data_IF_981849875246
#
_entry.id   IF_981849875246
#
_cell.length_a   1.000
_cell.length_b   1.000
_cell.length_c   1.000
_cell.angle_alpha   90.00
_cell.angle_beta   90.00
_cell.angle_gamma   90.00
#
_symmetry.space_group_name_H-M   'P 1'
#
loop_
_entity.id
_entity.type
_entity.pdbx_description
1 polymer ?
#
# COMPACT_ATOMS: atom_id res chain seq x y z
N UNK A 1 -19.87 -8.85 -0.97
CA UNK A 1 -18.65 -9.72 -0.33
C UNK A 1 -19.26 -11.20 -1.31
N UNK A 2 -18.42 -12.38 -1.92
CA UNK A 2 -18.87 -13.73 -2.43
C UNK A 2 -17.71 -14.40 -1.40
N UNK A 3 -18.27 -15.41 -0.91
CA UNK A 3 -17.43 -16.80 -0.60
C UNK A 3 -16.71 -17.80 -1.01
N UNK A 4 -15.52 -17.80 -1.44
CA UNK A 4 -14.94 -18.80 -1.70
C UNK A 4 -14.50 -19.65 -0.84
N UNK A 5 -14.81 -21.17 -0.86
CA UNK A 5 -14.10 -22.26 -0.18
C UNK A 5 -12.73 -22.83 -0.86
N UNK A 6 -11.65 -22.71 -0.13
CA UNK A 6 -10.15 -23.24 -0.88
C UNK A 6 -10.42 -24.77 0.34
N UNK A 7 -9.30 -25.91 0.04
CA UNK A 7 -9.33 -26.92 0.90
C UNK A 7 -7.71 -26.32 0.52
N UNK A 8 -7.00 -26.10 2.18
CA UNK A 8 -5.64 -25.80 2.42
C UNK A 8 -5.22 -27.23 2.92
N UNK A 9 -3.83 -27.61 2.45
CA UNK A 9 -3.14 -28.37 3.61
C UNK A 9 -2.86 -27.92 5.18
N UNK A 10 -2.77 -28.78 6.18
CA UNK A 10 -3.02 -28.55 7.56
C UNK A 10 -1.67 -27.17 8.03
N UNK A 11 -0.45 -27.79 7.26
CA UNK A 11 0.83 -26.93 7.53
C UNK A 11 0.65 -25.61 6.93
N UNK A 12 0.03 -25.15 5.53
CA UNK A 12 -0.28 -23.98 5.16
C UNK A 12 -1.06 -22.88 6.01
N UNK A 13 -2.59 -23.95 6.44
CA UNK A 13 -3.73 -23.03 6.94
C UNK A 13 -2.81 -22.50 8.91
N UNK A 14 -1.77 -23.44 9.36
CA UNK A 14 -1.26 -23.29 9.95
C UNK A 14 -0.08 -21.88 10.14
N UNK A 15 0.79 -21.92 8.71
CA UNK A 15 1.34 -20.64 8.71
C UNK A 15 0.98 -19.87 8.05
N UNK A 16 -0.47 -19.61 7.69
CA UNK A 16 -1.33 -18.39 7.67
C UNK A 16 -1.84 -17.69 8.94
N UNK A 17 -2.56 -18.83 9.64
CA UNK A 17 -2.75 -18.71 11.29
C UNK A 17 -1.71 -17.41 11.82
N UNK A 18 -0.51 -17.79 11.92
CA UNK A 18 0.71 -17.14 12.09
C UNK A 18 1.37 -16.09 11.70
N UNK A 19 0.96 -15.83 10.96
CA UNK A 19 1.69 -14.97 9.70
C UNK A 19 0.22 -13.72 10.00
N UNK A 20 -1.09 -13.92 10.24
CA UNK A 20 -2.57 -13.46 10.05
C UNK A 20 -2.09 -12.56 12.06
N UNK A 21 -2.06 -13.72 12.56
CA UNK A 21 -1.51 -13.01 14.21
C UNK A 21 -0.90 -12.31 14.08
N UNK A 22 0.58 -12.21 13.47
CA UNK A 22 1.97 -10.93 13.84
C UNK A 22 1.81 -9.42 12.87
N UNK A 23 0.88 -10.04 11.83
CA UNK A 23 0.20 -8.80 10.92
C UNK A 23 -1.09 -7.59 11.80
N UNK A 24 -1.53 -8.41 12.95
CA UNK A 24 -3.02 -8.75 13.70
C UNK A 24 -4.24 -8.72 12.27
N UNK A 25 -4.44 -9.05 11.80
CA UNK A 25 -5.23 -9.06 10.55
C UNK A 25 -5.77 -10.53 10.51
N UNK A 26 -7.11 -10.77 10.01
CA UNK A 26 -7.61 -12.22 9.66
C UNK A 26 -6.89 -13.12 8.67
N UNK A 27 -7.25 -14.53 8.58
CA UNK A 27 -6.98 -15.35 7.40
C UNK A 27 -7.67 -14.80 6.52
N UNK A 28 -8.93 -14.82 6.20
CA UNK A 28 -9.12 -13.80 5.37
C UNK A 28 -8.80 -12.78 4.85
N UNK A 29 -8.74 -11.43 5.26
CA UNK A 29 -7.62 -10.62 4.67
C UNK A 29 -6.56 -11.06 3.92
N UNK A 30 -5.31 -11.46 4.92
CA UNK A 30 -4.30 -12.19 4.54
C UNK A 30 -4.74 -12.81 2.51
N UNK A 31 -5.51 -13.73 2.92
CA UNK A 31 -5.86 -14.44 1.43
C UNK A 31 -6.48 -13.58 0.80
N UNK A 32 -7.48 -12.83 0.81
CA UNK A 32 -7.56 -11.56 -0.12
C UNK A 32 -6.99 -11.01 -0.44
N UNK A 33 -5.62 -10.33 0.29
CA UNK A 33 -4.34 -9.52 -0.26
C UNK A 33 -3.73 -10.53 -1.19
N UNK A 34 -3.44 -11.30 -0.56
CA UNK A 34 -2.46 -12.41 -1.27
C UNK A 34 -2.99 -12.56 -3.16
N UNK A 35 -4.27 -12.62 -3.18
CA UNK A 35 -5.18 -13.11 -4.08
C UNK A 35 -4.92 -11.69 -4.84
N UNK A 36 -5.29 -10.45 -4.59
CA UNK A 36 -5.14 -8.94 -5.29
C UNK A 36 -3.71 -9.08 -5.66
N UNK A 37 -2.83 -9.74 -4.76
CA UNK A 37 -1.37 -9.31 -5.68
C UNK A 37 -1.13 -10.20 -6.70
N UNK A 38 -1.81 -11.80 -6.65
CA UNK A 38 -1.78 -12.36 -7.73
C UNK A 38 -2.23 -11.91 -9.37
N UNK A 39 -3.64 -11.36 -8.66
CA UNK A 39 -4.13 -10.95 -9.46
C UNK A 39 -4.21 -9.66 -10.60
N UNK A 40 -3.05 -8.73 -9.76
CA UNK A 40 -2.36 -7.87 -10.27
C UNK A 40 -1.43 -8.01 -10.94
N UNK A 41 -2.03 -7.55 -12.09
CA UNK A 41 -1.04 -7.42 -13.53
C UNK A 41 -0.20 -6.62 -13.44
N UNK A 42 1.46 -7.40 -13.52
CA UNK A 42 2.50 -6.92 -13.22
C UNK A 42 2.81 -5.90 -14.70
N UNK A 43 2.93 -4.57 -13.99
CA UNK A 43 2.67 -3.77 -14.98
C UNK A 43 0.93 -2.72 -15.10
N UNK A 44 0.45 -2.97 -14.51
CA UNK A 44 -1.20 -2.10 -14.04
C UNK A 44 -0.96 -1.14 -13.22
N UNK A 45 -0.24 0.31 -13.70
CA UNK A 45 -0.41 1.02 -12.51
C UNK A 45 -1.58 1.29 -11.93
N UNK A 46 -1.71 1.10 -10.37
CA UNK A 46 -2.81 1.52 -9.58
C UNK A 46 -3.59 2.85 -10.29
N UNK A 47 -4.50 2.81 -10.55
CA UNK A 47 -5.26 3.93 -11.36
C UNK A 47 -4.86 5.23 -10.17
N UNK A 48 -4.43 6.30 -10.57
CA UNK A 48 -3.94 6.95 -9.58
C UNK A 48 -2.47 8.07 -10.03
N UNK A 49 -3.34 9.41 -9.92
CA UNK A 49 -2.17 10.45 -10.18
C UNK A 49 -1.23 9.90 -8.79
N UNK A 50 0.39 10.49 -9.04
CA UNK A 50 1.28 10.75 -8.09
C UNK A 50 1.02 11.43 -6.74
N UNK A 51 -0.20 12.18 -7.29
CA UNK A 51 -0.96 12.78 -5.80
C UNK A 51 -1.37 11.70 -4.73
N UNK A 52 -2.54 10.85 -5.44
CA UNK A 52 -3.11 9.65 -5.14
C UNK A 52 -2.29 8.74 -4.04
N UNK A 53 -0.59 8.44 -4.48
CA UNK A 53 0.32 7.76 -3.65
C UNK A 53 0.42 8.63 -2.45
N UNK A 54 0.49 9.62 -2.08
CA UNK A 54 0.91 10.72 -1.58
C UNK A 54 -0.14 11.34 -0.34
N UNK A 55 -1.21 11.07 -0.81
CA UNK A 55 -2.26 11.84 -0.37
C UNK A 55 -2.78 11.90 1.18
N UNK A 56 -1.90 10.81 1.54
CA UNK A 56 -2.25 11.00 3.06
C UNK A 56 -1.00 12.03 4.13
N UNK A 57 0.03 12.12 3.04
CA UNK A 57 0.97 13.37 3.21
C UNK A 57 0.67 14.90 3.00
N UNK A 58 -0.34 14.85 2.31
CA UNK A 58 -0.99 16.04 1.93
C UNK A 58 -1.21 17.10 3.07
N UNK A 59 -0.56 17.91 3.23
CA UNK A 59 -0.62 19.37 4.73
C UNK A 59 0.25 18.70 5.77
N UNK A 60 1.11 17.46 5.85
CA UNK A 60 2.15 17.20 6.44
C UNK A 60 2.79 18.41 6.77
N UNK A 61 3.45 19.44 6.04
CA UNK A 61 4.36 19.95 6.40
C UNK A 61 3.52 21.34 6.18
N UNK A 62 3.92 22.59 6.84
CA UNK A 62 3.96 23.97 6.71
C UNK A 62 4.67 24.50 5.74
N UNK A 63 4.51 25.11 4.58
CA UNK A 63 5.45 25.91 3.75
C UNK A 63 4.90 26.78 2.79
N UNK A 64 5.58 27.00 1.91
CA UNK A 64 5.23 28.02 1.35
C UNK A 64 4.34 27.34 -0.06
N UNK A 65 3.10 28.59 -0.76
CA UNK A 65 2.25 27.79 -1.38
C UNK A 65 3.58 27.05 -2.74
N UNK A 66 4.43 27.64 -3.39
CA UNK A 66 4.85 27.18 -4.28
C UNK A 66 6.65 26.21 -3.64
N UNK A 67 6.70 25.42 -3.76
CA UNK A 67 8.09 24.80 -3.40
C UNK A 67 8.56 24.21 -4.67
N UNK A 68 7.85 24.32 -5.77
CA UNK A 68 8.41 23.64 -6.95
C UNK A 68 8.67 24.09 -8.08
N UNK A 69 8.31 25.44 -8.24
CA UNK A 69 9.15 25.98 -9.23
C UNK A 69 9.37 27.45 -9.09
N UNK A 70 9.26 28.23 -8.00
CA UNK A 70 9.88 28.87 -7.48
C UNK A 70 11.47 29.01 -6.93
N UNK A 71 12.16 28.94 -8.03
CA UNK A 71 13.92 28.71 -7.89
C UNK A 71 14.87 29.63 -6.36
N UNK A 72 14.43 30.81 -6.42
CA UNK A 72 14.38 31.01 -4.53
C UNK A 72 14.38 30.71 -3.24
N UNK A 73 13.45 29.54 -3.44
CA UNK A 73 13.57 28.35 -2.35
C UNK A 73 14.27 27.64 -2.36
N UNK A 74 15.33 26.91 -3.41
CA UNK A 74 15.41 25.75 -4.40
C UNK A 74 17.37 26.48 -3.78
N UNK A 75 17.68 27.48 -3.54
CA UNK A 75 19.31 28.03 -3.18
C UNK A 75 19.45 27.69 -1.81
N UNK A 76 18.26 27.12 -1.17
CA UNK A 76 19.17 27.05 0.63
C UNK A 76 18.82 25.81 0.19
N UNK A 77 18.44 24.78 -0.40
CA UNK A 77 18.66 23.46 -0.39
C UNK A 77 19.99 22.49 -0.89
N UNK A 78 20.45 22.80 0.45
CA UNK A 78 21.96 21.99 -0.06
C UNK A 78 23.13 22.78 0.94
N UNK A 79 22.91 22.47 2.09
CA UNK A 79 24.65 22.84 3.21
C UNK A 79 25.03 21.18 2.99
#
# INVERSE_FOLDING_TARGET
MKTLSVKLPDGLDARLTAVARRRKTSKSALARKALEGVLREPGKPKPGSALDLVRDLVGCVAGPADLSVNKAYLKTLGH
#
